data_IF_258470901504
#
_entry.id   IF_258470901504
#
_cell.length_a   1.000
_cell.length_b   1.000
_cell.length_c   1.000
_cell.angle_alpha   90.00
_cell.angle_beta   90.00
_cell.angle_gamma   90.00
#
_symmetry.space_group_name_H-M   'P 1'
#
loop_
_entity.id
_entity.type
_entity.pdbx_description
1 polymer ?
#
# COMPACT_ATOMS: atom_id res chain seq x y z
N UNK A 1 19.16 20.74 -14.69
CA UNK A 1 20.39 21.59 -14.30
C UNK A 1 20.67 20.64 -12.72
N UNK A 2 21.46 20.03 -12.84
CA UNK A 2 22.08 20.00 -11.61
C UNK A 2 22.80 21.12 -10.69
N UNK A 3 22.28 21.62 -9.64
CA UNK A 3 23.17 22.01 -8.77
C UNK A 3 24.81 22.30 -8.53
N UNK A 4 25.29 23.30 -8.70
CA UNK A 4 26.53 23.03 -8.43
C UNK A 4 26.48 22.37 -7.16
N UNK A 5 27.71 21.47 -6.70
CA UNK A 5 28.19 21.27 -5.13
C UNK A 5 28.88 21.90 -4.40
N UNK A 6 27.90 22.66 -3.17
CA UNK A 6 28.09 23.21 -2.11
C UNK A 6 29.08 23.26 -0.99
N UNK A 7 30.24 23.62 -0.52
CA UNK A 7 31.26 23.19 0.11
C UNK A 7 30.78 23.61 1.42
N UNK A 8 30.39 22.74 2.74
CA UNK A 8 30.06 22.94 3.69
C UNK A 8 31.31 23.00 4.12
N UNK A 9 30.62 23.85 5.47
CA UNK A 9 32.00 24.81 6.94
C UNK A 9 32.99 23.82 7.03
N UNK A 10 33.59 22.38 6.34
CA UNK A 10 34.24 21.55 6.78
C UNK A 10 34.77 20.89 5.88
N UNK A 11 35.22 21.25 4.68
CA UNK A 11 35.14 20.49 3.39
C UNK A 11 34.47 19.56 2.66
N UNK A 12 33.33 19.19 3.32
CA UNK A 12 32.38 18.04 2.72
C UNK A 12 32.01 18.59 1.69
N UNK A 13 31.79 18.25 0.37
CA UNK A 13 31.15 18.47 -0.47
C UNK A 13 29.74 17.48 -0.62
N UNK A 14 28.77 18.77 -0.26
CA UNK A 14 27.43 18.21 -0.23
C UNK A 14 26.75 18.52 -1.41
N UNK A 15 26.61 17.60 -2.32
CA UNK A 15 25.59 17.63 -3.87
C UNK A 15 23.94 17.76 -2.75
N UNK A 16 23.26 18.51 -3.53
CA UNK A 16 21.74 18.70 -3.30
C UNK A 16 21.20 17.46 -3.92
N UNK A 17 20.47 16.54 -3.13
CA UNK A 17 20.30 14.98 -3.49
C UNK A 17 19.11 15.49 -4.44
N UNK A 18 19.00 14.93 -6.02
CA UNK A 18 18.13 14.81 -6.76
C UNK A 18 16.73 14.56 -6.17
N UNK A 19 15.46 15.07 -6.39
CA UNK A 19 14.36 14.87 -6.39
C UNK A 19 13.85 13.20 -6.46
N UNK A 20 13.11 13.05 -6.24
CA UNK A 20 12.44 11.80 -6.99
C UNK A 20 11.31 12.08 -8.08
N UNK A 21 11.99 10.82 -9.08
CA UNK A 21 10.66 11.29 -10.34
C UNK A 21 9.17 11.60 -10.06
N UNK A 22 8.78 10.62 -9.07
CA UNK A 22 7.31 10.96 -8.33
C UNK A 22 7.41 12.98 -7.96
N UNK A 23 8.25 13.23 -7.01
CA UNK A 23 8.07 14.55 -6.86
C UNK A 23 8.56 15.45 -7.92
N UNK A 24 9.26 15.27 -8.72
CA UNK A 24 9.40 15.92 -10.42
C UNK A 24 7.90 15.52 -10.53
N UNK A 25 7.50 14.74 -11.07
CA UNK A 25 6.01 14.58 -11.81
C UNK A 25 4.85 14.99 -11.05
N UNK A 26 4.93 15.24 -9.83
CA UNK A 26 4.04 15.98 -8.84
C UNK A 26 3.97 17.39 -9.09
N UNK A 27 5.23 18.10 -9.06
CA UNK A 27 5.58 19.52 -9.46
C UNK A 27 5.39 20.28 -10.64
N UNK A 28 5.50 19.24 -11.67
CA UNK A 28 4.86 19.19 -13.24
C UNK A 28 3.51 19.74 -13.46
N UNK A 29 2.95 18.29 -12.59
CA UNK A 29 1.65 18.50 -12.55
C UNK A 29 0.83 20.07 -12.06
N UNK A 30 1.54 20.12 -10.72
CA UNK A 30 0.79 21.10 -10.01
C UNK A 30 1.04 22.43 -11.20
N UNK A 31 2.21 22.11 -11.84
CA UNK A 31 2.05 23.75 -12.64
C UNK A 31 1.20 23.35 -13.61
N UNK A 32 0.99 22.32 -14.54
CA UNK A 32 0.23 22.39 -15.50
C UNK A 32 -0.87 22.77 -14.95
N UNK A 33 -1.66 22.12 -13.88
CA UNK A 33 -2.73 22.62 -13.17
C UNK A 33 -3.26 23.81 -13.00
N UNK A 34 -1.91 25.03 -12.66
CA UNK A 34 -2.10 26.14 -12.28
C UNK A 34 -2.17 26.82 -13.94
N UNK A 35 -1.21 26.26 -15.00
CA UNK A 35 -1.52 27.15 -16.16
C UNK A 35 -2.96 26.92 -16.88
N UNK A 36 -3.61 25.69 -16.60
CA UNK A 36 -4.91 25.24 -17.05
C UNK A 36 -5.64 26.61 -16.57
N UNK A 37 -5.54 26.14 -15.05
CA UNK A 37 -6.65 28.06 -14.53
C UNK A 37 -6.22 28.77 -14.91
N UNK A 38 -5.09 29.36 -15.06
CA UNK A 38 -4.67 30.98 -15.47
C UNK A 38 -5.39 31.41 -16.96
N UNK A 39 -5.44 30.39 -17.73
CA UNK A 39 -6.26 29.97 -19.26
C UNK A 39 -7.88 30.13 -19.51
N UNK A 40 -8.43 29.13 -18.07
CA UNK A 40 -9.48 29.41 -18.05
C UNK A 40 -10.31 30.29 -17.09
N UNK A 41 -9.51 30.73 -16.41
CA UNK A 41 -9.94 32.18 -15.91
C UNK A 41 -9.57 33.56 -16.82
N UNK A 42 -9.30 33.03 -17.80
CA UNK A 42 -9.15 34.45 -19.11
C UNK A 42 -7.74 35.44 -18.63
N UNK A 43 -7.21 34.84 -17.46
CA UNK A 43 -5.41 35.90 -17.12
C UNK A 43 -4.20 35.44 -18.48
N UNK A 44 -4.03 34.46 -19.21
CA UNK A 44 -3.00 34.18 -20.29
C UNK A 44 -4.12 32.97 -21.19
N UNK A 45 -3.52 33.52 -22.81
CA UNK A 45 -4.44 32.78 -23.43
C UNK A 45 -3.80 31.59 -23.67
N UNK A 46 -2.86 31.07 -23.31
CA UNK A 46 -2.61 29.53 -23.43
C UNK A 46 -1.26 29.24 -22.16
N UNK A 47 -1.78 27.88 -22.03
CA UNK A 47 -1.06 27.43 -20.67
C UNK A 47 1.00 26.96 -21.28
N UNK A 48 1.60 28.11 -20.40
CA UNK A 48 3.04 27.33 -21.10
C UNK A 48 3.45 26.38 -20.26
N UNK A 49 2.86 25.73 -19.31
CA UNK A 49 3.62 24.44 -18.86
C UNK A 49 2.64 22.79 -19.51
N UNK A 50 2.10 23.45 -20.50
CA UNK A 50 1.75 22.39 -21.16
C UNK A 50 2.35 20.96 -21.73
N UNK A 51 3.13 21.83 -22.39
CA UNK A 51 4.00 20.34 -22.93
C UNK A 51 5.02 19.69 -21.69
N UNK A 52 5.29 20.64 -20.53
CA UNK A 52 6.47 20.13 -19.48
C UNK A 52 5.95 18.49 -18.68
N UNK A 53 4.44 18.50 -18.70
CA UNK A 53 3.76 17.43 -18.01
C UNK A 53 4.19 15.96 -18.83
N UNK A 54 4.04 16.21 -20.10
CA UNK A 54 4.08 15.26 -21.09
C UNK A 54 5.39 14.71 -21.64
N UNK A 55 6.70 15.81 -21.64
CA UNK A 55 8.13 15.52 -22.79
C UNK A 55 8.97 15.76 -21.48
N UNK A 56 9.06 16.11 -20.21
CA UNK A 56 9.42 16.20 -19.32
C UNK A 56 9.55 15.55 -18.02
N UNK A 57 8.25 14.49 -17.83
CA UNK A 57 7.92 13.84 -17.00
C UNK A 57 8.64 12.67 -17.22
N UNK A 58 9.50 12.27 -15.64
CA UNK A 58 10.26 11.03 -15.93
C UNK A 58 10.17 9.95 -15.57
N UNK A 59 10.36 8.75 -16.26
CA UNK A 59 10.06 7.27 -16.09
C UNK A 59 10.47 7.22 -14.44
N UNK A 60 9.09 7.09 -13.90
CA UNK A 60 9.29 6.83 -12.47
C UNK A 60 9.01 4.88 -12.24
N UNK A 61 9.36 4.50 -13.35
CA UNK A 61 9.26 3.16 -13.25
C UNK A 61 10.33 2.36 -12.22
N UNK A 62 11.33 2.92 -12.80
CA UNK A 62 12.95 2.95 -12.70
C UNK A 62 13.27 2.79 -11.08
N UNK A 63 13.11 4.21 -10.87
CA UNK A 63 12.65 5.79 -9.36
C UNK A 63 11.82 4.91 -8.44
N UNK A 64 12.03 3.74 -8.01
CA UNK A 64 11.06 2.92 -7.10
C UNK A 64 12.22 3.12 -5.49
N UNK A 65 11.86 4.31 -4.95
CA UNK A 65 12.89 4.71 -3.79
C UNK A 65 12.59 3.57 -2.30
N UNK A 66 10.96 3.31 -2.51
CA UNK A 66 10.38 2.52 -1.37
C UNK A 66 9.39 1.62 -1.84
N UNK A 67 10.29 -0.02 -2.15
CA UNK A 67 9.05 -1.04 -1.82
C UNK A 67 9.04 -1.54 -0.57
N UNK A 68 7.59 -1.76 -0.27
CA UNK A 68 7.35 -2.36 1.26
C UNK A 68 6.78 -3.73 1.24
N UNK A 69 7.45 -4.57 2.52
CA UNK A 69 7.22 -5.86 2.64
C UNK A 69 6.26 -6.20 3.63
N UNK A 70 5.56 -7.14 3.71
CA UNK A 70 3.93 -7.23 4.60
C UNK A 70 4.70 -8.26 5.83
N UNK A 71 4.60 -8.31 6.63
CA UNK A 71 4.70 -8.82 8.00
C UNK A 71 4.15 -10.26 8.27
N UNK A 72 5.14 -11.10 8.48
CA UNK A 72 4.35 -12.21 8.71
C UNK A 72 3.66 -12.03 10.26
N UNK A 73 2.90 -13.73 10.69
CA UNK A 73 2.22 -14.10 11.76
C UNK A 73 2.90 -13.56 13.03
N UNK A 74 3.87 -14.33 12.74
CA UNK A 74 4.77 -14.14 13.77
C UNK A 74 5.15 -12.79 14.40
N UNK A 75 5.77 -12.29 13.39
CA UNK A 75 6.13 -10.74 13.59
C UNK A 75 5.04 -9.92 14.05
N UNK A 76 3.74 -10.07 13.62
CA UNK A 76 2.58 -9.24 13.87
C UNK A 76 2.43 -9.69 15.73
N UNK A 77 2.74 -10.86 15.96
CA UNK A 77 2.66 -11.17 17.36
C UNK A 77 3.01 -10.48 18.12
N UNK A 78 4.73 -10.44 17.89
CA UNK A 78 5.67 -9.94 18.27
C UNK A 78 5.14 -8.35 18.47
N UNK A 79 4.88 -8.04 17.14
CA UNK A 79 4.61 -6.26 17.47
C UNK A 79 3.81 -5.96 18.51
N UNK A 80 2.37 -6.18 18.31
CA UNK A 80 1.23 -6.28 19.47
C UNK A 80 1.51 -6.92 20.81
N UNK A 81 2.55 -7.91 20.94
CA UNK A 81 3.12 -7.67 22.46
C UNK A 81 3.93 -6.50 23.04
N UNK A 82 4.97 -6.31 22.42
CA UNK A 82 5.58 -5.19 22.32
C UNK A 82 5.30 -3.94 22.14
N UNK A 83 4.06 -3.51 21.36
CA UNK A 83 3.16 -2.55 21.24
C UNK A 83 2.45 -2.55 22.94
N UNK A 84 1.94 -3.39 23.32
CA UNK A 84 1.36 -3.12 24.74
C UNK A 84 2.42 -2.59 25.92
N UNK A 85 3.18 -3.45 25.75
CA UNK A 85 4.47 -3.48 27.06
C UNK A 85 5.24 -2.20 26.61
N UNK A 86 5.67 -1.66 25.75
CA UNK A 86 6.67 -0.85 25.71
C UNK A 86 6.93 0.05 26.03
N UNK A 87 5.71 0.99 26.99
CA UNK A 87 5.31 2.17 27.38
C UNK A 87 5.52 1.91 28.70
N UNK A 88 5.51 1.21 29.14
CA UNK A 88 5.84 0.53 31.02
C UNK A 88 7.28 -0.22 30.88
N UNK A 89 7.95 -0.78 30.01
CA UNK A 89 9.42 -1.27 29.74
C UNK A 89 9.94 -0.38 29.46
N UNK A 90 9.75 0.98 29.06
CA UNK A 90 11.16 1.86 28.96
C UNK A 90 11.39 2.76 30.27
N UNK A 91 10.41 1.97 31.51
CA UNK A 91 10.63 3.16 32.60
C UNK A 91 11.72 1.98 33.67
N UNK A 92 11.59 0.64 32.96
CA UNK A 92 12.59 -0.74 33.58
C UNK A 92 13.48 -0.69 32.81
N UNK A 93 14.05 -0.23 32.20
CA UNK A 93 15.04 -0.46 31.23
C UNK A 93 16.39 -0.29 32.42
N UNK A 94 17.34 -1.59 32.60
CA UNK A 94 18.32 -0.87 32.84
C UNK A 94 19.55 -0.09 32.28
N UNK A 95 20.84 0.10 33.03
CA UNK A 95 21.60 0.84 31.87
C UNK A 95 23.38 0.10 32.59
N UNK A 96 23.58 0.26 31.83
CA UNK A 96 25.31 -0.43 31.20
C UNK A 96 25.63 0.88 31.19
N UNK A 97 26.98 0.84 31.76
CA UNK A 97 28.24 1.48 31.59
C UNK A 97 28.61 1.78 30.64
N UNK A 98 29.15 2.80 29.87
CA UNK A 98 29.46 3.08 28.54
C UNK A 98 31.55 2.86 28.76
N UNK A 99 32.24 1.71 28.47
CA UNK A 99 33.08 1.60 28.80
C UNK A 99 33.94 2.42 27.36
N UNK A 100 34.29 3.43 27.26
CA UNK A 100 35.27 3.80 26.11
C UNK A 100 36.46 4.31 26.63
N UNK A 101 37.68 3.26 26.14
CA UNK A 101 38.86 3.14 25.96
C UNK A 101 39.66 4.27 25.88
N UNK A 102 39.20 5.33 25.01
CA UNK A 102 39.69 5.81 24.16
C UNK A 102 39.73 7.45 24.79
N UNK A 103 38.80 7.51 26.01
CA UNK A 103 38.42 8.42 26.81
C UNK A 103 39.76 9.03 28.07
N UNK A 104 39.95 10.21 28.03
CA UNK A 104 40.73 10.69 29.24
C UNK A 104 40.45 10.21 30.58
N UNK A 105 41.22 9.63 31.37
CA UNK A 105 40.89 9.78 32.30
C UNK A 105 40.41 10.28 33.62
N UNK A 106 40.34 11.33 33.37
CA UNK A 106 39.46 12.39 34.47
C UNK A 106 37.80 13.01 33.95
N UNK A 107 37.48 11.84 32.82
CA UNK A 107 35.93 12.24 32.24
C UNK A 107 35.53 11.33 33.38
N UNK A 108 34.14 11.86 33.42
CA UNK A 108 33.12 11.49 34.04
C UNK A 108 32.16 9.90 32.96
N UNK A 109 31.88 9.13 33.79
CA UNK A 109 31.26 7.92 33.15
C UNK A 109 29.86 8.46 32.44
N UNK A 110 29.76 7.27 31.24
CA UNK A 110 28.91 7.88 30.90
C UNK A 110 27.81 6.49 30.80
N UNK A 111 26.51 6.69 31.10
CA UNK A 111 25.46 5.45 31.51
C UNK A 111 24.34 5.61 30.06
N UNK A 112 24.31 4.59 29.55
CA UNK A 112 23.29 4.59 28.33
C UNK A 112 22.39 3.32 28.94
N UNK A 113 21.28 3.78 28.35
CA UNK A 113 19.85 2.72 28.78
C UNK A 113 20.33 1.56 27.80
N UNK A 114 19.74 0.52 28.64
CA UNK A 114 19.97 -0.74 27.75
C UNK A 114 18.46 -0.77 26.41
N UNK A 115 18.90 -1.38 25.25
CA UNK A 115 18.10 -0.92 24.28
C UNK A 115 17.03 -2.24 24.65
N UNK A 116 15.53 -2.18 24.60
CA UNK A 116 14.88 -3.13 24.63
C UNK A 116 14.74 -3.91 23.55
N UNK A 117 14.70 -5.47 23.67
CA UNK A 117 14.21 -6.64 22.89
C UNK A 117 13.54 -7.68 23.10
N UNK A 118 12.69 -8.14 21.92
CA UNK A 118 11.71 -9.05 22.56
C UNK A 118 11.78 -9.98 23.53
N UNK A 119 12.79 -10.65 23.78
CA UNK A 119 13.29 -11.69 25.16
C UNK A 119 13.07 -10.86 26.34
N UNK A 120 13.53 -9.65 26.40
CA UNK A 120 13.72 -8.72 27.71
C UNK A 120 12.74 -7.80 27.89
N UNK A 121 11.68 -7.79 26.94
CA UNK A 121 10.56 -6.86 27.46
C UNK A 121 9.59 -7.12 28.55
N UNK A 122 9.72 -8.22 28.27
CA UNK A 122 8.56 -8.70 29.89
C UNK A 122 9.01 -8.20 30.77
N UNK A 123 10.18 -9.05 30.93
CA UNK A 123 10.87 -8.49 32.17
C UNK A 123 11.11 -7.12 33.02
N UNK A 124 11.75 -6.24 31.73
CA UNK A 124 11.32 -4.62 31.26
C UNK A 124 10.22 -4.11 32.00
N UNK A 125 8.98 -5.02 31.55
CA UNK A 125 7.75 -4.01 31.84
C UNK A 125 7.24 -4.41 33.31
N UNK A 126 8.08 -5.48 33.98
CA UNK A 126 7.61 -6.06 35.23
C UNK A 126 8.51 -5.00 36.30
N UNK A 127 9.74 -4.35 35.90
CA UNK A 127 10.74 -3.94 36.53
C UNK A 127 10.06 -2.71 35.95
N UNK A 128 9.73 -1.64 35.52
CA UNK A 128 8.77 -0.60 35.04
C UNK A 128 7.12 -0.38 35.81
N UNK A 129 6.81 -1.47 36.23
CA UNK A 129 5.99 -1.50 36.93
C UNK A 129 6.32 -1.21 38.46
N UNK A 130 7.24 -2.14 39.06
CA UNK A 130 7.94 -1.84 40.06
C UNK A 130 8.04 -0.55 40.56
N UNK A 131 9.11 -0.04 39.42
CA UNK A 131 9.06 2.00 40.00
C UNK A 131 8.07 2.73 39.62
N UNK A 132 7.04 2.40 38.98
CA UNK A 132 5.76 3.54 39.03
C UNK A 132 5.05 3.03 40.19
N UNK A 133 4.97 1.78 40.74
CA UNK A 133 4.29 1.55 41.65
C UNK A 133 3.81 2.76 43.28
N UNK A 134 4.87 3.58 43.00
CA UNK A 134 4.31 4.60 44.11
C UNK A 134 3.70 6.05 43.23
N UNK A 135 3.46 5.66 41.75
CA UNK A 135 2.90 6.45 40.82
C UNK A 135 1.83 5.66 40.06
N UNK A 136 0.87 5.79 40.50
CA UNK A 136 -0.38 4.40 40.24
C UNK A 136 -0.86 5.31 38.63
N UNK A 137 -1.39 6.72 39.58
CA UNK A 137 -1.31 7.13 38.14
C UNK A 137 -1.17 7.39 36.52
N UNK A 138 -0.07 7.00 36.71
CA UNK A 138 1.37 7.28 35.67
C UNK A 138 1.11 6.11 34.86
N UNK A 139 1.14 4.93 35.65
CA UNK A 139 1.57 3.48 35.45
C UNK A 139 0.16 3.08 34.51
N UNK A 140 -1.23 3.47 35.33
CA UNK A 140 -2.62 3.42 34.25
C UNK A 140 -2.50 3.85 33.08
N UNK A 141 -1.83 5.26 33.02
CA UNK A 141 -1.98 5.69 31.73
C UNK A 141 -0.85 5.54 30.56
N UNK A 142 0.07 4.85 31.25
CA UNK A 142 1.07 4.36 30.50
C UNK A 142 0.62 2.61 29.45
N UNK A 143 -0.25 2.17 30.75
CA UNK A 143 -0.63 0.87 30.09
C UNK A 143 -1.84 1.08 29.72
N UNK A 144 -2.72 2.07 29.65
CA UNK A 144 -3.89 2.23 29.03
C UNK A 144 -3.25 2.70 27.29
N UNK A 145 -2.32 3.95 27.25
CA UNK A 145 -1.55 3.65 26.42
C UNK A 145 -0.66 2.85 25.41
N UNK A 146 -0.45 1.42 26.18
CA UNK A 146 0.10 0.43 25.54
C UNK A 146 -0.88 -0.31 25.12
N UNK A 147 -2.18 -0.60 25.84
CA UNK A 147 -3.17 -1.12 24.65
C UNK A 147 -4.03 -0.56 23.59
N UNK A 148 -3.85 0.50 23.76
CA UNK A 148 -4.65 1.68 22.71
C UNK A 148 -3.75 0.98 21.11
N UNK A 149 -2.37 1.23 21.74
CA UNK A 149 -1.47 1.55 20.34
C UNK A 149 -1.73 -0.12 19.78
N UNK A 150 -1.53 -1.06 21.30
CA UNK A 150 -1.48 -2.52 19.97
C UNK A 150 -3.05 -2.81 19.45
N UNK A 151 -4.10 -2.38 19.87
CA UNK A 151 -5.12 -2.49 19.20
C UNK A 151 -5.47 -1.28 17.95
N UNK A 152 -4.98 -0.13 17.99
CA UNK A 152 -4.42 0.61 16.58
C UNK A 152 -3.56 -0.26 16.07
N UNK A 153 -2.96 -1.08 15.96
CA UNK A 153 -2.12 -1.71 15.39
C UNK A 153 -2.72 -2.90 14.21
N UNK A 154 -3.31 -3.65 15.61
CA UNK A 154 -4.60 -4.61 15.10
C UNK A 154 -5.36 -4.35 14.01
N UNK A 155 -6.06 -3.14 14.85
CA UNK A 155 -7.38 -2.99 13.68
C UNK A 155 -6.81 -2.32 12.02
N UNK A 156 -5.65 -1.76 12.19
CA UNK A 156 -4.75 -1.71 10.99
C UNK A 156 -4.61 -2.99 9.74
N UNK A 157 -4.48 -3.69 10.56
CA UNK A 157 -3.66 -4.92 9.82
C UNK A 157 -4.96 -6.18 9.97
N UNK A 158 -6.50 -5.88 10.49
CA UNK A 158 -7.42 -6.74 10.03
C UNK A 158 -8.37 -5.75 9.23
N UNK A 159 -8.36 -4.87 9.29
CA UNK A 159 -9.10 -3.76 8.25
C UNK A 159 -8.19 -3.28 7.14
N UNK A 160 -7.06 -2.96 6.61
CA UNK A 160 -6.83 -2.02 6.09
C UNK A 160 -6.57 -0.94 5.53
N UNK A 161 -6.87 -0.07 6.71
CA UNK A 161 -7.14 0.88 6.71
C UNK A 161 -6.07 1.64 6.74
N UNK A 162 -5.87 3.17 6.17
CA UNK A 162 -4.51 4.00 6.10
C UNK A 162 -4.70 4.86 7.06
N UNK A 163 -3.47 5.15 7.35
CA UNK A 163 -3.21 5.80 9.20
C UNK A 163 -4.45 7.46 9.13
N UNK A 164 -4.82 8.11 8.34
CA UNK A 164 -5.57 9.20 7.90
C UNK A 164 -6.93 8.53 8.32
N UNK A 165 -7.65 7.59 7.51
CA UNK A 165 -8.84 6.93 7.50
C UNK A 165 -9.22 6.57 9.17
N UNK A 166 -7.78 5.64 9.85
CA UNK A 166 -7.90 5.37 11.17
C UNK A 166 -8.33 6.45 12.04
N UNK A 167 -7.44 7.62 11.82
CA UNK A 167 -8.05 8.99 12.20
C UNK A 167 -9.02 10.00 12.76
N UNK A 168 -9.74 9.66 11.59
CA UNK A 168 -11.06 10.07 11.51
C UNK A 168 -12.44 9.12 12.13
N UNK A 169 -11.85 8.23 12.37
CA UNK A 169 -13.04 7.28 12.78
C UNK A 169 -13.47 7.89 14.31
N UNK A 170 -14.74 7.19 14.29
CA UNK A 170 -15.12 8.06 15.71
C UNK A 170 -16.06 7.09 16.65
N UNK A 171 -16.22 7.05 17.54
CA UNK A 171 -17.52 5.98 18.37
C UNK A 171 -18.33 5.38 17.44
N UNK A 172 -19.14 6.46 17.06
CA UNK A 172 -20.69 6.48 16.27
C UNK A 172 -20.48 5.02 15.20
N UNK A 173 -19.12 5.48 14.65
CA UNK A 173 -18.29 4.63 13.42
C UNK A 173 -18.54 3.32 13.36
N UNK A 174 -18.59 2.69 14.98
CA UNK A 174 -18.31 1.23 15.30
C UNK A 174 -19.70 0.39 15.14
N UNK A 175 -19.68 -0.58 15.13
CA UNK A 175 -21.09 -1.39 15.37
C UNK A 175 -20.40 -3.03 15.52
N UNK A 176 -20.47 -3.21 17.21
CA UNK A 176 -19.76 -3.61 17.65
C UNK A 176 -21.51 -4.98 17.93
N UNK A 177 -22.06 -4.48 18.22
CA UNK A 177 -23.14 -5.83 18.99
C UNK A 177 -24.06 -6.85 18.29
N UNK A 178 -23.92 -6.42 16.59
CA UNK A 178 -24.26 -7.24 15.56
C UNK A 178 -23.72 -8.30 15.28
N UNK A 179 -24.61 -9.54 14.73
CA UNK A 179 -23.99 -10.75 14.41
C UNK A 179 -22.71 -10.68 13.49
N UNK A 180 -22.46 -9.70 13.14
CA UNK A 180 -21.45 -8.91 11.84
C UNK A 180 -21.10 -7.59 12.23
N UNK A 181 -19.87 -7.37 13.24
CA UNK A 181 -19.46 -6.53 13.71
C UNK A 181 -18.97 -6.08 12.86
N UNK A 182 -19.16 -4.22 12.35
CA UNK A 182 -18.55 -3.48 11.42
C UNK A 182 -17.91 -2.05 11.66
N UNK A 183 -17.09 -1.38 10.82
CA UNK A 183 -16.96 -0.34 11.09
C UNK A 183 -17.25 0.62 10.18
N UNK A 184 -18.13 1.71 9.99
CA UNK A 184 -17.69 2.63 8.73
C UNK A 184 -17.10 3.54 8.55
N UNK A 185 -16.77 3.69 7.57
CA UNK A 185 -15.97 4.86 7.30
C UNK A 185 -16.65 5.51 5.93
N UNK A 186 -16.69 6.99 6.60
CA UNK A 186 -17.67 7.94 5.58
C UNK A 186 -16.55 8.28 4.50
N UNK A 187 -17.59 8.71 3.93
CA UNK A 187 -17.28 8.94 2.58
C UNK A 187 -16.12 10.11 2.44
N UNK A 188 -16.78 11.24 3.44
CA UNK A 188 -15.72 12.41 3.15
C UNK A 188 -14.21 11.88 4.04
N UNK A 189 -13.87 11.25 4.79
CA UNK A 189 -12.80 10.87 4.86
C UNK A 189 -11.87 9.64 4.38
N UNK A 190 -12.44 9.24 3.41
CA UNK A 190 -12.01 8.13 2.31
C UNK A 190 -11.15 8.98 1.38
N UNK A 191 -10.48 8.38 0.68
CA UNK A 191 -9.38 9.06 -0.07
C UNK A 191 -10.03 8.94 -1.76
N UNK A 192 -11.40 7.57 -1.58
CA UNK A 192 -11.70 8.11 -2.90
C UNK A 192 -13.07 8.63 -2.87
N UNK A 193 -13.65 9.51 -1.91
CA UNK A 193 -15.08 10.33 -1.60
C UNK A 193 -16.15 9.13 -1.32
N UNK A 194 -15.78 7.90 -1.41
CA UNK A 194 -16.91 7.03 -1.32
C UNK A 194 -16.82 6.34 0.44
N UNK A 195 -18.27 5.88 0.94
CA UNK A 195 -18.51 5.65 2.23
C UNK A 195 -18.00 4.08 2.27
N UNK A 196 -17.08 3.29 3.11
CA UNK A 196 -17.25 2.35 3.18
C UNK A 196 -17.53 1.46 4.43
N UNK A 197 -18.26 0.28 4.32
CA UNK A 197 -18.42 -0.48 5.66
C UNK A 197 -17.13 -2.17 5.46
N UNK A 198 -16.36 -2.03 6.45
CA UNK A 198 -15.50 -2.69 6.66
C UNK A 198 -15.86 -4.04 7.97
N UNK A 199 -15.86 -5.14 7.37
CA UNK A 199 -16.18 -6.17 8.50
C UNK A 199 -14.97 -6.35 9.30
N UNK A 200 -15.33 -6.62 11.07
CA UNK A 200 -14.26 -7.24 11.85
C UNK A 200 -14.60 -8.54 11.83
N UNK A 201 -12.59 -8.96 12.20
CA UNK A 201 -12.81 -10.72 12.39
C UNK A 201 -13.58 -10.00 14.16
N UNK A 202 -13.87 -11.37 14.83
CA UNK A 202 -14.15 -11.32 15.86
C UNK A 202 -13.45 -11.10 17.20
N UNK A 203 -11.97 -11.46 17.20
CA UNK A 203 -11.23 -11.03 17.75
C UNK A 203 -10.44 -9.31 17.63
N UNK A 204 -11.00 -8.51 16.77
CA UNK A 204 -10.93 -7.69 17.12
C UNK A 204 -11.88 -6.73 17.04
N UNK A 205 -13.57 -7.12 17.21
CA UNK A 205 -14.64 -6.47 17.62
C UNK A 205 -14.40 -6.64 19.10
N UNK A 206 -13.90 -7.97 19.45
CA UNK A 206 -13.78 -8.11 21.25
C UNK A 206 -12.95 -7.21 21.91
N UNK A 207 -11.81 -7.40 21.14
CA UNK A 207 -10.52 -6.40 21.94
C UNK A 207 -10.89 -5.01 21.51
N UNK A 208 -12.15 -3.96 20.63
CA UNK A 208 -13.03 -2.96 20.51
C UNK A 208 -13.75 -3.10 21.70
N UNK A 209 -14.91 -3.80 21.86
CA UNK A 209 -15.72 -3.98 23.20
C UNK A 209 -14.46 -3.30 24.28
N UNK A 210 -13.49 -4.28 24.90
CA UNK A 210 -13.15 -4.27 26.05
C UNK A 210 -12.51 -3.19 25.93
N UNK A 211 -11.78 -2.29 24.78
CA UNK A 211 -11.50 -1.17 25.06
C UNK A 211 -12.54 0.26 25.15
N UNK A 212 -13.49 -0.32 24.75
CA UNK A 212 -14.44 1.26 25.03
C UNK A 212 -15.31 0.85 26.65
N UNK A 213 -15.39 -0.50 26.93
CA UNK A 213 -15.41 -0.41 28.20
C UNK A 213 -14.79 0.38 29.28
N UNK A 214 -13.65 -0.16 28.96
CA UNK A 214 -12.23 0.13 29.64
C UNK A 214 -12.38 1.93 29.87
N UNK A 215 -12.54 2.61 28.24
CA UNK A 215 -12.97 4.18 28.48
C UNK A 215 -13.80 4.50 29.22
N UNK A 216 -14.89 4.03 28.99
CA UNK A 216 -16.32 4.16 30.26
C UNK A 216 -16.07 4.46 31.76
N UNK A 217 -15.42 3.34 32.01
CA UNK A 217 -15.18 3.25 33.18
C UNK A 217 -13.98 4.72 33.66
N UNK A 218 -13.35 5.09 32.62
CA UNK A 218 -11.92 5.58 32.75
C UNK A 218 -12.68 6.93 32.95
N UNK A 219 -13.82 7.22 32.17
CA UNK A 219 -13.99 8.38 32.31
C UNK A 219 -15.04 8.84 33.66
N UNK A 220 -16.30 7.61 33.81
CA UNK A 220 -16.83 7.45 35.34
C UNK A 220 -15.77 8.31 36.20
N UNK A 221 -14.63 7.41 36.36
CA UNK A 221 -13.58 8.17 37.36
C UNK A 221 -13.21 8.90 37.79
N UNK A 222 -12.98 9.88 36.43
CA UNK A 222 -12.86 11.10 36.62
C UNK A 222 -13.74 12.13 36.57
N UNK A 223 -14.95 12.13 36.20
CA UNK A 223 -16.71 12.71 36.77
C UNK A 223 -17.16 12.13 37.39
N UNK A 224 -16.67 12.39 39.28
CA UNK A 224 -17.56 11.74 39.81
C UNK A 224 -18.28 13.38 40.11
N UNK A 225 -19.59 13.54 40.47
CA UNK A 225 -19.87 14.64 40.40
C UNK A 225 -21.28 14.48 39.74
N UNK A 226 -22.21 14.04 38.71
CA UNK A 226 -23.09 13.94 37.87
C UNK A 226 -23.83 12.73 37.52
N UNK A 227 -25.33 12.04 38.18
CA UNK A 227 -25.38 11.29 38.05
C UNK A 227 -25.93 11.17 36.31
N UNK A 228 -24.93 10.48 35.87
CA UNK A 228 -25.48 9.75 34.38
C UNK A 228 -24.18 9.10 33.90
N UNK A 229 -24.77 7.47 33.45
CA UNK A 229 -23.73 6.88 32.64
C UNK A 229 -22.65 7.67 31.85
N UNK A 230 -21.39 7.94 32.11
CA UNK A 230 -20.32 8.87 30.69
C UNK A 230 -19.96 8.10 30.02
N UNK A 231 -20.56 7.40 29.47
CA UNK A 231 -20.21 6.83 27.71
C UNK A 231 -19.27 7.75 27.20
N UNK A 232 -18.43 7.52 26.30
CA UNK A 232 -17.79 8.20 25.30
C UNK A 232 -18.78 8.87 24.52
N UNK A 233 -18.56 9.88 24.04
CA UNK A 233 -19.43 10.58 23.17
C UNK A 233 -19.50 9.71 21.98
N UNK A 234 -20.82 9.81 20.74
CA UNK A 234 -20.93 9.56 19.86
C UNK A 234 -19.57 9.84 18.41
N UNK A 235 -19.55 10.89 19.04
CA UNK A 235 -18.35 12.08 17.98
C UNK A 235 -17.17 11.83 18.52
N UNK A 236 -16.79 11.25 19.48
CA UNK A 236 -15.59 11.12 20.27
C UNK A 236 -14.07 10.25 19.35
N UNK A 237 -13.15 10.90 18.84
CA UNK A 237 -12.54 9.61 18.18
C UNK A 237 -11.74 8.66 19.04
N UNK A 238 -12.48 7.40 18.22
CA UNK A 238 -11.84 5.87 18.20
C UNK A 238 -11.00 5.98 18.80
N UNK A 239 -9.78 6.71 18.81
CA UNK A 239 -8.37 6.37 18.86
C UNK A 239 -7.53 7.69 19.07
N UNK A 240 -6.79 7.76 19.92
CA UNK A 240 -5.72 8.92 20.22
C UNK A 240 -4.41 8.65 18.83
N UNK A 241 -4.72 9.51 17.63
CA UNK A 241 -3.73 8.76 16.92
C UNK A 241 -2.07 9.58 17.24
N UNK A 242 -1.07 9.34 17.52
CA UNK A 242 0.00 9.99 18.20
C UNK A 242 0.29 10.63 16.54
N UNK A 243 0.97 12.03 16.47
CA UNK A 243 1.23 12.21 15.28
C UNK A 243 3.17 11.64 15.10
N UNK A 244 3.75 11.32 16.08
CA UNK A 244 4.96 10.66 15.70
C UNK A 244 4.83 9.04 15.45
N UNK A 245 3.67 8.48 14.83
CA UNK A 245 3.17 7.17 15.06
C UNK A 245 4.42 6.29 14.50
N UNK A 246 4.79 6.93 13.19
CA UNK A 246 6.14 6.41 12.29
C UNK A 246 6.95 6.23 13.14
N UNK A 247 7.71 7.02 14.07
CA UNK A 247 8.91 7.00 14.80
C UNK A 247 8.47 5.91 15.85
N UNK A 248 7.37 6.05 16.65
CA UNK A 248 7.14 4.80 17.47
C UNK A 248 6.74 3.51 16.85
N UNK A 249 6.24 3.44 15.66
CA UNK A 249 6.39 1.99 15.53
C UNK A 249 7.66 1.26 14.96
N UNK A 250 8.55 2.54 13.95
CA UNK A 250 10.05 2.12 14.13
C UNK A 250 10.82 1.87 15.57
N UNK A 251 10.70 2.36 16.77
CA UNK A 251 11.41 1.64 17.78
C UNK A 251 10.30 0.47 18.07
N UNK A 252 9.09 0.28 17.39
CA UNK A 252 8.49 -1.02 18.34
C UNK A 252 8.38 -2.23 17.29
N UNK A 253 9.11 -1.83 16.08
CA UNK A 253 10.14 -3.10 14.99
C UNK A 253 11.23 -3.43 15.56
N UNK A 254 11.79 -2.64 16.32
CA UNK A 254 13.60 -2.75 16.65
C UNK A 254 13.20 -3.51 17.80
N UNK A 255 12.01 -3.28 18.80
CA UNK A 255 12.24 -3.65 20.17
C UNK A 255 11.39 -5.42 19.94
N UNK A 256 10.67 -5.41 18.59
CA UNK A 256 10.19 -6.64 18.64
C UNK A 256 11.76 -7.46 17.60
N UNK A 257 12.77 -6.83 17.41
CA UNK A 257 13.54 -7.62 16.88
C UNK A 257 12.88 -8.03 15.09
N UNK A 258 12.05 -7.12 14.50
CA UNK A 258 11.70 -7.41 13.32
C UNK A 258 12.52 -6.33 12.45
N UNK A 259 13.42 -7.29 11.63
CA UNK A 259 14.15 -6.48 10.91
C UNK A 259 13.30 -5.13 9.52
N UNK A 260 14.01 -4.26 9.78
CA UNK A 260 13.23 -2.94 8.81
C UNK A 260 12.89 -2.82 7.44
N UNK A 261 13.99 -3.28 7.13
CA UNK A 261 14.59 -3.42 5.98
C UNK A 261 14.96 -5.26 5.44
N UNK A 262 14.73 -5.93 4.53
CA UNK A 262 14.96 -7.22 4.18
C UNK A 262 16.12 -7.22 3.04
N UNK A 263 15.84 -8.26 2.89
CA UNK A 263 17.09 -9.01 1.61
C UNK A 263 16.95 -8.61 0.42
N UNK A 264 15.75 -8.18 0.24
CA UNK A 264 15.32 -6.85 -1.48
C UNK A 264 15.46 -5.85 -1.27
N UNK A 265 15.55 -5.28 -0.08
CA UNK A 265 15.49 -3.70 0.31
C UNK A 265 14.11 -3.40 0.29
N UNK A 266 13.41 -4.31 0.83
CA UNK A 266 11.83 -3.93 0.90
C UNK A 266 11.84 -2.94 2.49
N UNK A 267 11.15 -1.97 2.95
CA UNK A 267 11.09 -1.37 4.08
C UNK A 267 9.60 -1.51 4.69
N UNK A 268 9.36 -1.86 6.01
CA UNK A 268 8.18 -1.58 7.26
C UNK A 268 8.14 -0.56 7.08
N UNK A 269 7.08 0.11 7.12
CA UNK A 269 6.65 1.34 7.64
C UNK A 269 4.75 1.21 8.04
N UNK A 270 4.11 2.41 8.55
CA UNK A 270 2.77 2.32 9.02
C UNK A 270 2.01 1.89 7.77
N UNK A 271 2.56 2.41 6.60
CA UNK A 271 1.18 1.71 5.20
C UNK A 271 1.44 0.60 5.14
N UNK A 272 2.51 -0.31 5.44
CA UNK A 272 3.26 -1.75 5.28
C UNK A 272 1.80 -2.65 5.95
N UNK A 273 1.61 -1.93 7.50
CA UNK A 273 0.37 -2.77 7.83
C UNK A 273 -0.62 -2.84 7.04
N UNK A 274 -1.17 -2.27 6.16
CA UNK A 274 -2.45 -2.48 5.07
C UNK A 274 -2.05 -3.18 4.24
N UNK A 275 -0.50 -3.05 3.63
CA UNK A 275 -0.18 -4.09 2.69
C UNK A 275 0.45 -5.25 2.92
N UNK A 276 0.09 -5.59 4.69
CA UNK A 276 0.36 -6.72 5.58
C UNK A 276 -1.25 -7.12 5.51
N UNK A 277 -2.41 -6.72 5.21
CA UNK A 277 -3.64 -7.22 5.62
C UNK A 277 -3.45 -7.53 4.57
N UNK A 278 -3.82 -6.78 3.42
CA UNK A 278 -3.72 -7.67 1.75
C UNK A 278 -2.98 -8.47 1.35
N UNK A 279 -1.75 -8.77 1.78
CA UNK A 279 -0.90 -9.92 1.86
C UNK A 279 -1.30 -11.27 2.22
N UNK A 280 -2.15 -11.02 3.28
CA UNK A 280 -2.67 -11.99 4.06
C UNK A 280 -4.04 -12.29 3.68
N UNK A 281 -4.88 -11.93 3.13
CA UNK A 281 -5.81 -12.47 2.34
C UNK A 281 -5.84 -12.51 0.97
N UNK A 282 -4.43 -12.17 0.16
CA UNK A 282 -4.17 -13.04 -1.06
C UNK A 282 -3.18 -14.35 -0.77
N UNK A 283 -2.87 -14.32 0.68
CA UNK A 283 -2.33 -15.70 0.75
C UNK A 283 -3.22 -17.02 1.09
N UNK A 284 -4.29 -16.19 1.47
CA UNK A 284 -5.99 -16.95 1.92
C UNK A 284 -6.43 -17.49 0.95
N UNK A 285 -6.29 -17.28 -0.39
CA UNK A 285 -6.61 -17.45 -1.70
C UNK A 285 -7.81 -16.78 -1.66
N UNK A 286 -8.21 -15.29 -1.14
CA UNK A 286 -9.18 -14.42 -1.31
C UNK A 286 -8.71 -13.47 -3.39
N UNK A 287 -10.42 -14.15 -3.97
CA UNK A 287 -10.33 -13.54 -4.89
C UNK A 287 -10.19 -12.16 -5.07
N UNK A 288 -9.35 -11.62 -5.99
CA UNK A 288 -8.38 -10.16 -6.65
C UNK A 288 -9.71 -9.21 -6.38
N UNK A 289 -10.91 -9.47 -7.02
CA UNK A 289 -12.13 -8.34 -6.86
C UNK A 289 -12.81 -8.45 -5.34
N UNK A 290 -12.99 -9.72 -4.38
CA UNK A 290 -13.11 -9.13 -3.02
C UNK A 290 -11.85 -8.32 -2.11
N UNK A 291 -10.48 -8.46 -2.58
CA UNK A 291 -10.10 -8.01 -1.74
C UNK A 291 -9.54 -6.52 -2.66
N UNK A 292 -9.61 -6.25 -3.58
CA UNK A 292 -10.35 -4.90 -4.16
C UNK A 292 -11.25 -4.25 -3.48
N UNK A 293 -12.48 -4.73 -3.27
CA UNK A 293 -13.30 -4.47 -2.74
C UNK A 293 -13.04 -3.83 -0.88
N UNK A 294 -12.32 -5.35 -0.37
CA UNK A 294 -11.68 -4.78 1.28
C UNK A 294 -10.88 -3.75 0.95
N UNK A 295 -9.84 -3.54 0.27
CA UNK A 295 -8.61 -2.63 -0.24
C UNK A 295 -9.61 -1.53 -0.14
N UNK A 296 -10.78 -1.49 -0.69
CA UNK A 296 -11.62 0.07 -1.12
C UNK A 296 -10.18 0.63 -2.53
N UNK A 297 -9.86 -0.19 -3.44
CA UNK A 297 -8.90 0.51 -4.67
C UNK A 297 -10.16 0.56 -5.28
N UNK A 298 -10.13 2.18 -5.85
CA UNK A 298 -10.56 2.57 -7.24
C UNK A 298 -10.34 1.52 -7.76
N UNK A 299 -8.81 1.06 -8.65
CA UNK A 299 -8.76 0.08 -10.06
C UNK A 299 -8.22 -1.31 -9.21
N UNK A 300 -8.36 -1.77 -9.93
CA UNK A 300 -7.50 -3.22 -9.52
C UNK A 300 -6.03 -3.45 -10.10
N UNK A 301 -5.65 -2.77 -10.82
CA UNK A 301 -4.17 -2.66 -10.82
C UNK A 301 -3.82 -1.88 -9.44
N UNK A 302 -3.76 -1.12 -8.83
CA UNK A 302 -3.77 -0.71 -7.59
C UNK A 302 -3.40 -1.90 -6.29
N UNK A 303 -4.54 -2.79 -6.59
CA UNK A 303 -4.47 -4.08 -6.08
C UNK A 303 -3.35 -5.11 -6.54
N UNK A 304 -3.35 -5.62 -7.47
CA UNK A 304 -2.31 -6.64 -8.22
C UNK A 304 -1.07 -5.92 -8.12
N UNK A 305 -0.64 -4.65 -8.20
CA UNK A 305 0.33 -3.91 -7.73
C UNK A 305 0.97 -4.17 -6.63
N UNK A 306 0.21 -4.52 -5.82
CA UNK A 306 0.19 -4.81 -4.08
C UNK A 306 0.98 -6.47 -4.04
N UNK A 307 0.04 -7.43 -4.95
CA UNK A 307 -0.32 -8.57 -4.56
C UNK A 307 1.38 -9.68 -5.45
N UNK A 308 2.09 -9.16 -6.31
CA UNK A 308 3.19 -9.48 -6.82
C UNK A 308 4.37 -9.65 -5.71
N UNK A 309 4.21 -10.50 -4.75
CA UNK A 309 5.63 -11.34 -4.10
C UNK A 309 5.29 -12.73 -4.48
N UNK A 310 5.93 -13.75 -6.03
CA UNK A 310 5.61 -14.51 -6.15
C UNK A 310 5.72 -15.58 -5.07
N UNK A 311 6.72 -15.36 -4.09
CA UNK A 311 7.26 -16.37 -2.94
C UNK A 311 5.71 -16.34 -1.57
N UNK A 312 4.68 -15.64 -1.98
CA UNK A 312 3.53 -15.72 -1.06
C UNK A 312 2.30 -16.59 -1.78
N UNK A 313 2.95 -16.34 -2.92
CA UNK A 313 1.84 -16.96 -4.21
C UNK A 313 2.17 -19.20 -4.22
N UNK A 314 1.40 -19.72 -3.61
CA UNK A 314 1.48 -21.09 -4.21
C UNK A 314 1.12 -21.20 -4.96
N UNK A 315 2.41 -21.13 -6.11
CA UNK A 315 2.10 -21.57 -7.83
C UNK A 315 2.17 -22.83 -7.45
N UNK A 316 2.45 -23.59 -6.86
CA UNK A 316 2.88 -25.32 -7.07
C UNK A 316 1.01 -25.65 -7.00
N UNK A 317 1.00 -25.64 -5.41
CA UNK A 317 -0.51 -25.65 -5.14
C UNK A 317 -1.76 -25.80 -6.17
N UNK A 318 -1.14 -24.09 -6.94
CA UNK A 318 -2.30 -23.81 -7.95
C UNK A 318 -2.39 -24.76 -9.70
N UNK A 319 -1.33 -24.99 -9.53
CA UNK A 319 -0.30 -26.28 -10.28
C UNK A 319 -1.60 -28.07 -10.28
N UNK A 320 -1.67 -28.00 -9.18
CA UNK A 320 -2.06 -29.28 -8.72
C UNK A 320 -3.82 -29.00 -8.76
N UNK A 321 -4.46 -27.58 -8.82
CA UNK A 321 -5.81 -27.46 -8.80
C UNK A 321 -5.97 -27.94 -10.92
N UNK A 322 -4.79 -28.09 -11.51
CA UNK A 322 -5.14 -28.15 -12.80
C UNK A 322 -6.04 -29.68 -13.24
N UNK A 323 -6.54 -29.48 -13.44
CA UNK A 323 -7.32 -30.86 -14.17
C UNK A 323 -5.68 -31.95 -15.37
N UNK A 324 -5.64 -33.30 -14.83
CA UNK A 324 -4.37 -34.27 -15.68
C UNK A 324 -5.23 -34.54 -16.59
N UNK A 325 -4.92 -33.57 -17.97
CA UNK A 325 -5.38 -33.75 -19.33
C UNK A 325 -4.91 -34.86 -19.86
N UNK A 326 -3.36 -35.57 -19.44
CA UNK A 326 -3.44 -36.89 -20.52
C UNK A 326 -3.17 -37.56 -19.63
N UNK A 327 -3.96 -37.68 -18.55
CA UNK A 327 -4.43 -38.99 -17.42
C UNK A 327 -6.03 -39.38 -18.23
N UNK A 328 -5.55 -40.65 -18.77
CA UNK A 328 -6.46 -41.37 -19.31
C UNK A 328 -7.58 -41.96 -18.23
N UNK A 329 -9.00 -42.09 -18.29
CA UNK A 329 -10.20 -42.34 -17.20
C UNK A 329 -9.77 -43.72 -16.42
N UNK A 330 -8.85 -43.10 -15.16
CA UNK A 330 -8.63 -44.29 -14.25
C UNK A 330 -9.62 -44.71 -13.50
N UNK A 331 -9.34 -46.04 -12.92
CA UNK A 331 -10.63 -46.61 -12.82
C UNK A 331 -11.11 -46.13 -11.29
N UNK A 332 -11.04 -44.88 -11.31
CA UNK A 332 -11.10 -44.94 -9.48
C UNK A 332 -11.73 -43.13 -9.51
N UNK A 333 -12.16 -42.65 -10.83
CA UNK A 333 -13.23 -41.32 -10.94
C UNK A 333 -14.12 -41.44 -10.36
N UNK A 334 -13.82 -41.05 -8.71
CA UNK A 334 -15.10 -40.51 -8.10
C UNK A 334 -15.88 -39.82 -8.62
N UNK A 335 -17.31 -40.19 -8.90
CA UNK A 335 -18.25 -39.04 -9.53
C UNK A 335 -18.24 -37.39 -8.93
N UNK A 336 -17.41 -36.75 -9.27
CA UNK A 336 -17.80 -35.18 -8.17
C UNK A 336 -19.06 -34.78 -8.23
N UNK A 337 -19.47 -34.56 -6.97
CA UNK A 337 -20.65 -34.55 -6.37
C UNK A 337 -20.98 -33.10 -7.25
N UNK A 338 -22.26 -33.15 -7.84
CA UNK A 338 -23.03 -32.22 -8.13
C UNK A 338 -23.65 -31.31 -7.28
N UNK A 339 -22.85 -30.56 -6.46
CA UNK A 339 -23.81 -29.50 -5.73
C UNK A 339 -24.95 -28.60 -6.84
N UNK A 340 -25.99 -29.68 -7.24
CA UNK A 340 -26.82 -28.91 -8.51
C UNK A 340 -28.21 -28.90 -7.45
N UNK A 341 -28.88 -27.78 -7.21
CA UNK A 341 -30.26 -27.69 -6.35
C UNK A 341 -31.05 -27.89 -8.10
N UNK A 342 -32.36 -28.46 -7.17
CA UNK A 342 -33.07 -29.18 -8.61
C UNK A 342 -33.55 -28.45 -9.61
N UNK A 343 -33.55 -29.68 -11.00
CA UNK A 343 -34.27 -29.22 -11.64
C UNK A 343 -34.91 -28.29 -12.65
N UNK A 344 -34.24 -28.13 -13.66
CA UNK A 344 -34.42 -27.38 -14.66
C UNK A 344 -34.18 -27.86 -16.30
N UNK A 345 -34.71 -28.72 -16.82
CA UNK A 345 -34.34 -29.34 -18.41
C UNK A 345 -33.69 -28.90 -19.23
N UNK A 346 -32.82 -28.95 -19.55
CA UNK A 346 -31.86 -27.72 -20.73
C UNK A 346 -31.78 -29.00 -21.82
N UNK A 347 -32.59 -28.64 -22.59
CA UNK A 347 -32.28 -29.99 -24.14
C UNK A 347 -30.37 -28.97 -24.56
N UNK A 348 -29.72 -29.86 -24.77
CA UNK A 348 -28.45 -29.46 -25.27
C UNK A 348 -28.40 -29.95 -26.36
N UNK A 349 -27.92 -28.78 -27.77
CA UNK A 349 -28.38 -29.12 -29.12
C UNK A 349 -26.57 -29.77 -28.97
N UNK A 350 -26.90 -31.31 -29.95
CA UNK A 350 -25.29 -31.74 -30.26
C UNK A 350 -25.40 -30.83 -31.43
N UNK A 351 -23.96 -30.24 -31.54
CA UNK A 351 -23.57 -29.87 -32.66
C UNK A 351 -22.74 -31.03 -32.82
N UNK A 352 -22.59 -31.81 -34.58
CA UNK A 352 -22.09 -32.48 -34.72
C UNK A 352 -21.11 -31.39 -35.92
N UNK A 353 -19.72 -31.26 -36.02
CA UNK A 353 -18.95 -30.90 -36.57
C UNK A 353 -19.02 -31.35 -38.27
N UNK A 354 -19.06 -30.90 -38.87
CA UNK A 354 -19.03 -30.89 -40.41
C UNK A 354 -17.83 -29.91 -40.62
N UNK A 355 -17.32 -30.84 -41.20
CA UNK A 355 -15.62 -30.18 -41.68
C UNK A 355 -15.74 -29.53 -43.38
N UNK A 356 -16.01 -28.91 -43.58
CA UNK A 356 -15.84 -27.81 -44.90
C UNK A 356 -16.70 -26.53 -45.12
N UNK A 357 -16.40 -25.46 -44.38
CA UNK A 357 -16.41 -24.39 -45.05
C UNK A 357 -15.32 -23.53 -44.73
N UNK A 358 -14.39 -22.87 -45.26
CA UNK A 358 -13.69 -21.53 -44.84
C UNK A 358 -14.54 -20.66 -44.38
N UNK A 359 -14.23 -20.14 -43.25
CA UNK A 359 -14.88 -18.76 -42.66
C UNK A 359 -13.38 -17.51 -42.97
N UNK A 360 -14.13 -16.47 -43.35
CA UNK A 360 -13.12 -15.63 -43.30
C UNK A 360 -12.73 -14.95 -42.07
N UNK A 361 -11.26 -14.76 -41.38
CA UNK A 361 -10.50 -14.58 -40.49
C UNK A 361 -11.09 -12.31 -39.94
N UNK A 362 -11.99 -12.62 -39.06
CA UNK A 362 -12.60 -11.03 -38.50
C UNK A 362 -11.36 -11.38 -37.37
N UNK A 363 -10.52 -10.02 -37.62
CA UNK A 363 -9.52 -9.59 -36.80
C UNK A 363 -10.61 -8.71 -36.30
N UNK A 364 -10.51 -8.97 -34.42
CA UNK A 364 -11.36 -8.07 -33.64
C UNK A 364 -10.28 -6.78 -33.60
N UNK A 365 -9.89 -5.44 -34.44
CA UNK A 365 -8.72 -4.27 -33.83
C UNK A 365 -9.79 -3.84 -32.46
N UNK A 366 -9.28 -3.52 -31.37
CA UNK A 366 -9.48 -2.75 -30.35
C UNK A 366 -9.44 -0.99 -31.19
N UNK A 367 -10.77 -0.74 -30.72
CA UNK A 367 -10.86 0.49 -31.37
C UNK A 367 -10.95 1.47 -30.33
N UNK A 368 -9.98 2.26 -29.88
CA UNK A 368 -9.52 3.27 -28.96
C UNK A 368 -10.91 4.55 -29.95
N UNK A 369 -11.01 5.15 -29.33
CA UNK A 369 -12.51 6.72 -29.71
C UNK A 369 -10.77 7.66 -30.03
N UNK A 370 -10.99 8.70 -30.66
CA UNK A 370 -10.24 9.54 -31.56
C UNK A 370 -10.97 9.97 -32.60
N UNK A 371 -11.48 11.35 -32.27
CA UNK A 371 -11.88 11.76 -34.16
C UNK A 371 -10.21 12.40 -34.64
N UNK A 372 -10.54 11.77 -36.25
CA UNK A 372 -9.19 12.39 -37.03
C UNK A 372 -9.38 11.99 -38.18
N UNK A 373 -10.09 12.55 -39.29
CA UNK A 373 -9.75 12.75 -40.91
C UNK A 373 -9.24 10.85 -41.86
N UNK A 374 -10.51 10.92 -42.46
CA UNK A 374 -10.09 9.93 -43.53
C UNK A 374 -9.01 10.01 -44.62
N UNK A 375 -8.07 9.60 -44.55
CA UNK A 375 -7.50 9.40 -45.74
C UNK A 375 -7.00 7.93 -46.22
N UNK A 376 -8.38 7.97 -47.96
CA UNK A 376 -8.51 6.76 -48.63
C UNK A 376 -7.16 6.48 -49.23
N UNK A 377 -6.32 4.93 -49.38
CA UNK A 377 -5.43 5.04 -50.33
C UNK A 377 -5.55 3.16 -50.52
N UNK A 378 -6.32 3.09 -51.82
CA UNK A 378 -6.52 1.80 -52.43
C UNK A 378 -5.15 0.79 -52.84
N UNK A 379 -5.38 -0.51 -52.63
CA UNK A 379 -3.90 -1.21 -53.09
C UNK A 379 -4.96 -2.52 -52.89
N UNK A 380 -4.95 -3.03 -54.81
CA UNK A 380 -4.85 -4.40 -55.06
C UNK A 380 -4.09 -4.46 -55.81
N UNK A 381 -2.99 -6.11 -55.43
CA UNK A 381 -2.30 -6.62 -55.92
C UNK A 381 -1.36 -8.12 -55.32
N UNK A 382 -2.12 -8.83 -56.11
CA UNK A 382 -1.15 -10.00 -55.22
C UNK A 382 0.13 -10.78 -56.08
N UNK A 383 0.74 -11.31 -55.36
CA UNK A 383 2.32 -11.46 -55.50
C UNK A 383 2.51 -12.19 -56.71
N UNK A 384 2.57 -12.76 -57.60
CA UNK A 384 3.51 -13.62 -58.11
C UNK A 384 5.11 -13.62 -58.85
N UNK A 385 5.66 -14.40 -58.82
CA UNK A 385 7.25 -14.55 -59.81
C UNK A 385 8.41 -14.11 -59.57
N UNK A 386 9.19 -15.49 -59.57
CA UNK A 386 10.63 -15.40 -59.15
C UNK A 386 11.14 -15.86 -60.86
N UNK A 387 12.62 -14.27 -60.53
CA UNK A 387 13.63 -14.74 -61.06
C UNK A 387 14.88 -13.33 -61.23
N UNK A 388 16.00 -13.60 -60.44
CA UNK A 388 17.89 -14.31 -61.17
C UNK A 388 18.16 -12.81 -61.65
N UNK A 389 19.31 -12.16 -60.86
CA UNK A 389 20.08 -11.85 -61.26
C UNK A 389 20.90 -10.91 -60.45
N UNK A 390 22.36 -10.94 -60.83
CA UNK A 390 23.35 -10.35 -59.96
C UNK A 390 23.70 -9.34 -60.29
N UNK A 391 24.48 -8.43 -58.67
CA UNK A 391 25.63 -7.58 -58.88
C UNK A 391 25.60 -5.73 -58.78
N UNK A 392 25.99 -5.30 -58.07
CA UNK A 392 26.91 -3.89 -58.29
C UNK A 392 26.37 -3.24 -57.12
N UNK A 393 27.91 -2.56 -56.52
CA UNK A 393 27.91 -1.76 -55.55
C UNK A 393 27.54 -0.32 -56.41
N UNK A 394 27.49 0.31 -55.55
CA UNK A 394 28.09 1.69 -55.03
C UNK A 394 27.46 2.68 -54.15
N UNK A 395 28.51 3.29 -53.62
CA UNK A 395 28.05 4.54 -52.65
C UNK A 395 28.02 5.90 -52.96
N UNK A 396 27.67 6.93 -52.51
CA UNK A 396 27.26 8.32 -52.72
C UNK A 396 26.53 9.02 -51.64
N UNK A 397 27.07 9.79 -50.88
CA UNK A 397 26.65 10.90 -50.19
C UNK A 397 26.83 12.10 -50.63
N UNK A 398 25.98 12.91 -50.33
CA UNK A 398 25.51 14.74 -49.98
C UNK A 398 25.34 15.24 -51.70
N UNK A 399 24.66 16.67 -51.77
CA UNK A 399 24.32 17.20 -50.86
C UNK A 399 23.22 18.22 -51.43
N UNK A 400 22.17 18.86 -50.62
CA UNK A 400 22.01 19.99 -50.43
C UNK A 400 21.63 20.87 -51.77
N UNK A 401 20.37 21.81 -51.77
CA UNK A 401 19.95 23.09 -52.43
C UNK A 401 18.18 23.12 -51.74
N UNK A 402 18.19 24.16 -50.92
CA UNK A 402 17.23 25.69 -51.24
C UNK A 402 17.21 26.24 -52.54
N UNK A 403 17.08 27.37 -53.02
CA UNK A 403 15.37 28.06 -52.37
C UNK A 403 14.70 28.17 -53.37
N UNK A 404 13.34 28.90 -53.05
CA UNK A 404 12.48 29.65 -53.50
C UNK A 404 11.10 29.57 -52.94
N UNK A 405 10.42 31.14 -52.46
CA UNK A 405 9.32 31.48 -52.07
C UNK A 405 8.76 32.46 -53.42
N UNK A 406 7.56 32.40 -53.26
CA UNK A 406 6.82 34.17 -54.14
C UNK A 406 5.91 34.70 -53.11
N UNK A 407 6.42 35.58 -52.85
CA UNK A 407 5.34 36.90 -52.66
C UNK A 407 4.70 37.36 -53.51
N UNK A 408 3.07 37.43 -53.50
CA UNK A 408 2.25 38.22 -54.24
C UNK A 408 1.31 39.13 -53.82
N UNK A 409 1.46 40.45 -54.18
CA UNK A 409 0.22 41.38 -53.31
C UNK A 409 -0.15 42.12 -54.17
N UNK A 410 -1.42 42.28 -54.72
CA UNK A 410 -2.41 43.64 -54.42
C UNK A 410 -3.32 43.57 -53.62
#
# INVERSE_FOLDING_TARGET
MPDEPGVAAHGTVVVPRRPSARTINAKLGTLTTFGNWLVETGRIVANPFDRLCKSAGVDGSDDIRRKRRALTADELRRLLVVARLRPVAEYGRGTIRVVDDTRPKSSRATWRKLDLTFDTIVAAAARGRERLARRPDVLDRLERLGRERALLYLVLVTTGLRKGELASLTVADVVLDDARPVMTLRAADAKSGEAAVLPLTPEAADALRHWLDERVEGVCRRRVGTAGVVSPRAADPLFTIPEKLVKILDRDIVAAGIPKSDDRGRTVDVHALRGTFASHLARAGVAPVTLKTMMRHARIETTLKHYTDPRLLDVDSALDTLPALLAGPGPDAEPVKATGTDAAVALVPLLVLESGRAVPRVSVGDNCTGRGDCVVIDATAAPGTTSGGKAGKTEGWLTGLEPATPRITI
#
